data_IF_722367465525
#
_entry.id   IF_722367465525
#
_cell.length_a   1.000
_cell.length_b   1.000
_cell.length_c   1.000
_cell.angle_alpha   90.00
_cell.angle_beta   90.00
_cell.angle_gamma   90.00
#
_symmetry.space_group_name_H-M   'P 1'
#
loop_
_entity.id
_entity.type
_entity.pdbx_description
1 polymer ?
#
# COMPACT_ATOMS: atom_id res chain seq x y z
N UNK A 1 -11.12 31.69 45.00
CA UNK A 1 -12.39 31.12 45.04
C UNK A 1 -12.79 31.13 43.79
N UNK A 2 -14.20 32.20 43.48
CA UNK A 2 -14.57 32.10 42.25
C UNK A 2 -13.99 32.44 41.16
N UNK A 3 -12.63 32.78 41.20
CA UNK A 3 -11.59 32.86 39.91
C UNK A 3 -11.24 31.58 39.78
N UNK A 4 -10.44 31.37 40.56
CA UNK A 4 -10.30 29.45 40.81
C UNK A 4 -10.88 28.57 40.04
N UNK A 5 -12.27 28.67 40.05
CA UNK A 5 -13.20 27.63 39.95
C UNK A 5 -13.61 27.88 38.35
N UNK A 6 -13.18 28.95 37.76
CA UNK A 6 -13.70 29.46 36.34
C UNK A 6 -11.97 28.66 35.57
N UNK A 7 -10.76 29.06 36.31
CA UNK A 7 -9.70 28.73 35.72
C UNK A 7 -9.28 27.12 35.21
N UNK A 8 -10.31 26.67 36.70
CA UNK A 8 -10.30 25.08 36.36
C UNK A 8 -10.72 24.64 35.52
N UNK A 9 -11.97 25.27 35.64
CA UNK A 9 -13.16 24.90 34.51
C UNK A 9 -12.98 25.04 33.05
N UNK A 10 -12.03 26.14 32.85
CA UNK A 10 -11.23 26.42 31.76
C UNK A 10 -10.18 25.31 31.21
N UNK A 11 -9.29 24.90 32.28
CA UNK A 11 -8.09 24.55 32.03
C UNK A 11 -9.04 23.13 31.62
N UNK A 12 -9.92 22.26 32.18
CA UNK A 12 -11.06 20.85 32.00
C UNK A 12 -11.79 20.89 30.65
N UNK A 13 -12.04 21.77 30.03
CA UNK A 13 -12.13 22.06 28.91
C UNK A 13 -11.33 21.46 27.86
N UNK A 14 -10.17 22.68 28.07
CA UNK A 14 -8.86 22.40 27.38
C UNK A 14 -8.11 21.09 27.20
N UNK A 15 -7.90 20.64 28.67
CA UNK A 15 -8.12 18.95 28.43
C UNK A 15 -8.95 18.15 27.58
N UNK A 16 -9.76 17.95 27.61
CA UNK A 16 -10.81 17.07 27.46
C UNK A 16 -10.47 17.19 25.71
N UNK A 17 -10.40 18.74 24.79
CA UNK A 17 -9.80 18.69 23.69
C UNK A 17 -8.70 18.10 23.38
N UNK A 18 -7.60 18.62 23.86
CA UNK A 18 -6.41 17.83 23.61
C UNK A 18 -6.39 16.41 23.92
N UNK A 19 -6.83 15.83 24.89
CA UNK A 19 -7.11 14.10 24.95
C UNK A 19 -7.81 13.50 23.94
N UNK A 20 -8.87 14.19 22.97
CA UNK A 20 -9.59 13.74 21.98
C UNK A 20 -8.67 14.04 20.70
N UNK A 21 -8.35 15.29 20.55
CA UNK A 21 -7.22 15.31 19.78
C UNK A 21 -5.86 13.70 19.73
N UNK A 22 -5.35 13.52 20.35
CA UNK A 22 -4.37 12.94 20.75
C UNK A 22 -4.51 11.35 20.60
N UNK A 23 -6.35 11.26 20.95
CA UNK A 23 -6.76 9.59 20.82
C UNK A 23 -6.44 9.35 19.16
N UNK A 24 -6.96 10.37 18.37
CA UNK A 24 -7.34 10.37 17.14
C UNK A 24 -6.46 10.46 16.43
N UNK A 25 -4.78 11.26 16.78
CA UNK A 25 -3.36 11.41 16.16
C UNK A 25 -3.23 9.41 16.74
N UNK A 26 -3.40 8.93 17.32
CA UNK A 26 -2.88 7.91 17.96
C UNK A 26 -3.35 6.65 17.05
N UNK A 27 -4.58 6.75 17.11
CA UNK A 27 -5.59 5.54 16.13
C UNK A 27 -4.80 5.90 14.45
N UNK A 28 -4.75 7.37 14.28
CA UNK A 28 -4.46 7.45 12.47
C UNK A 28 -2.84 6.60 12.51
N UNK A 29 -1.91 6.88 13.44
CA UNK A 29 -0.73 6.62 13.24
C UNK A 29 -0.88 4.87 13.27
N UNK A 30 -1.60 4.04 14.17
CA UNK A 30 -1.33 2.53 14.54
C UNK A 30 -2.47 2.50 12.96
N UNK A 31 -3.28 2.79 12.18
CA UNK A 31 -3.68 2.57 10.87
C UNK A 31 -2.56 2.71 10.14
N UNK A 32 -1.56 3.50 9.69
CA UNK A 32 -0.67 3.90 8.68
C UNK A 32 0.46 2.45 9.16
N UNK A 33 0.76 2.48 10.41
CA UNK A 33 1.39 1.53 10.52
C UNK A 33 1.28 0.23 10.15
N UNK A 34 0.11 -0.38 10.60
CA UNK A 34 -0.65 -1.34 10.02
C UNK A 34 -0.41 -1.61 8.55
N UNK A 35 -0.68 -0.66 7.92
CA UNK A 35 -0.88 -0.53 6.68
C UNK A 35 0.64 -0.57 5.86
N UNK A 36 1.50 0.27 6.38
CA UNK A 36 3.13 0.04 6.44
C UNK A 36 3.41 -1.84 5.97
N UNK A 37 3.19 -1.97 7.42
CA UNK A 37 3.70 -3.24 8.06
C UNK A 37 2.58 -4.53 6.64
N UNK A 38 1.60 -3.95 6.49
CA UNK A 38 1.03 -5.22 5.52
C UNK A 38 1.22 -5.15 4.01
N UNK A 39 1.52 -3.88 3.64
CA UNK A 39 2.35 -3.80 2.57
C UNK A 39 3.22 -4.20 2.06
N UNK A 40 4.21 -4.15 3.18
CA UNK A 40 5.89 -4.63 3.29
C UNK A 40 5.78 -5.84 3.13
N UNK A 41 4.90 -6.47 3.46
CA UNK A 41 4.81 -7.92 4.22
C UNK A 41 4.05 -8.60 2.94
N UNK A 42 3.33 -7.95 1.89
CA UNK A 42 2.79 -8.06 0.91
C UNK A 42 3.30 -8.24 -0.28
N UNK A 43 4.09 -7.65 -0.55
CA UNK A 43 5.03 -7.04 -1.31
C UNK A 43 6.65 -8.42 -0.80
N UNK A 44 6.79 -8.71 0.03
CA UNK A 44 7.73 -9.53 0.32
C UNK A 44 7.29 -11.04 -0.26
N UNK A 45 5.48 -11.48 -0.04
CA UNK A 45 5.09 -12.61 -0.19
C UNK A 45 4.84 -12.76 -1.03
N UNK A 46 3.50 -11.93 -1.56
CA UNK A 46 3.45 -11.57 -3.09
C UNK A 46 4.40 -12.57 -4.70
N UNK A 47 5.60 -11.84 -4.73
CA UNK A 47 6.75 -12.44 -5.62
C UNK A 47 7.01 -13.97 -5.49
N UNK A 48 7.12 -14.39 -4.23
CA UNK A 48 7.65 -15.97 -3.94
C UNK A 48 6.03 -16.49 -4.29
N UNK A 49 4.93 -16.15 -4.00
CA UNK A 49 3.65 -17.33 -4.73
C UNK A 49 3.37 -16.89 -6.17
N UNK A 50 3.65 -15.71 -6.96
CA UNK A 50 4.09 -15.82 -8.16
C UNK A 50 4.91 -16.79 -8.65
N UNK A 51 6.14 -16.37 -8.14
CA UNK A 51 7.18 -17.43 -9.13
C UNK A 51 6.78 -19.00 -8.92
N UNK A 52 6.11 -19.23 -7.72
CA UNK A 52 6.19 -20.92 -6.87
C UNK A 52 4.82 -21.02 -8.27
N UNK A 53 3.59 -20.41 -8.69
CA UNK A 53 2.59 -20.51 -9.02
C UNK A 53 3.40 -20.59 -10.84
N UNK A 54 4.18 -19.90 -11.24
CA UNK A 54 4.55 -19.89 -12.84
C UNK A 54 6.23 -21.12 -12.86
N UNK A 55 6.14 -21.44 -11.94
CA UNK A 55 7.25 -22.66 -11.99
C UNK A 55 6.68 -23.94 -11.96
N UNK A 56 5.39 -23.91 -11.32
CA UNK A 56 4.23 -24.97 -11.24
C UNK A 56 4.11 -24.56 -12.87
N UNK A 57 3.38 -23.78 -13.49
CA UNK A 57 2.75 -24.08 -15.05
C UNK A 57 4.22 -24.24 -15.58
N UNK A 58 5.08 -24.34 -15.47
CA UNK A 58 6.04 -24.58 -16.71
C UNK A 58 6.88 -23.65 -16.53
N UNK A 59 7.07 -22.58 -16.62
CA UNK A 59 7.50 -21.08 -16.31
C UNK A 59 8.61 -20.57 -15.55
N UNK A 60 9.78 -21.58 -15.99
CA UNK A 60 10.84 -20.61 -15.25
C UNK A 60 11.20 -19.48 -15.59
N UNK A 61 10.75 -18.33 -14.76
CA UNK A 61 11.44 -17.13 -14.94
C UNK A 61 12.80 -16.93 -14.41
N UNK A 62 13.39 -15.68 -14.61
CA UNK A 62 14.25 -15.50 -13.62
C UNK A 62 13.69 -15.27 -12.16
N UNK A 63 14.77 -14.66 -11.32
CA UNK A 63 14.42 -14.71 -9.70
C UNK A 63 13.78 -13.35 -9.26
N UNK A 64 12.83 -13.17 -8.45
CA UNK A 64 12.12 -11.87 -8.98
C UNK A 64 13.11 -10.68 -8.12
N UNK A 65 13.11 -9.49 -8.84
CA UNK A 65 13.89 -8.53 -7.83
C UNK A 65 12.31 -7.58 -7.93
N UNK A 66 12.36 -7.08 -6.72
CA UNK A 66 11.01 -6.49 -6.24
C UNK A 66 11.28 -4.31 -6.77
N UNK A 67 11.88 -3.90 -6.55
CA UNK A 67 12.42 -2.38 -7.11
C UNK A 67 13.17 -2.20 -8.24
N UNK A 68 14.79 -3.05 -8.62
CA UNK A 68 15.23 -2.42 -9.26
C UNK A 68 15.39 -2.69 -10.57
N UNK A 69 14.69 -3.44 -11.09
CA UNK A 69 15.03 -3.97 -12.37
C UNK A 69 13.60 -4.87 -13.01
N UNK A 70 12.59 -5.67 -12.15
CA UNK A 70 11.15 -5.65 -13.20
C UNK A 70 10.56 -4.98 -12.46
N UNK A 71 10.01 -4.22 -11.88
CA UNK A 71 8.46 -3.33 -11.77
C UNK A 71 8.70 -2.58 -12.91
N UNK A 72 10.44 -1.91 -13.29
CA UNK A 72 10.34 -0.82 -14.25
C UNK A 72 10.23 -1.43 -15.43
N UNK A 73 10.65 -2.91 -15.86
CA UNK A 73 10.33 -3.48 -17.33
C UNK A 73 9.10 -4.16 -16.97
N UNK A 74 8.17 -4.31 -16.06
CA UNK A 74 6.82 -4.25 -16.50
C UNK A 74 5.96 -3.48 -16.57
N UNK A 75 6.34 -2.13 -15.76
CA UNK A 75 5.21 -1.11 -16.44
C UNK A 75 5.59 -0.58 -17.97
N UNK A 76 7.05 -0.90 -18.28
CA UNK A 76 7.51 -0.44 -19.40
C UNK A 76 6.76 -1.65 -20.78
N UNK A 77 6.70 -2.86 -20.33
CA UNK A 77 6.16 -3.90 -21.10
C UNK A 77 4.18 -3.49 -21.29
N UNK A 78 3.72 -2.80 -20.06
CA UNK A 78 2.27 -2.54 -19.90
C UNK A 78 1.90 -1.63 -20.72
N UNK A 79 2.91 -0.49 -20.83
CA UNK A 79 2.67 0.76 -21.61
C UNK A 79 3.11 0.15 -22.89
N UNK A 80 3.74 -0.36 -23.65
CA UNK A 80 3.38 -0.77 -24.67
C UNK A 80 2.30 -1.66 -25.07
N UNK A 81 1.89 -2.47 -24.53
CA UNK A 81 1.11 -3.37 -24.57
C UNK A 81 -0.29 -2.15 -25.05
N UNK A 82 -0.33 -1.46 -23.66
CA UNK A 82 -1.04 -0.29 -23.95
C UNK A 82 -1.30 0.08 -25.26
N UNK A 83 -0.20 0.88 -25.74
CA UNK A 83 0.04 1.73 -27.13
C UNK A 83 -0.19 0.81 -28.33
N UNK A 84 -0.06 -0.59 -27.88
CA UNK A 84 -0.20 -1.68 -29.38
C UNK A 84 -0.98 -2.50 -29.52
N UNK A 85 -2.70 -2.28 -29.06
CA UNK A 85 -3.78 -2.96 -28.75
C UNK A 85 -3.91 -3.83 -29.65
N UNK A 86 -3.22 -5.61 -29.40
CA UNK A 86 -3.58 -6.90 -30.57
C UNK A 86 -4.81 -6.61 -31.17
N UNK A 87 -5.12 -6.54 -32.34
CA UNK A 87 -6.13 -6.93 -33.17
C UNK A 87 -6.51 -8.14 -33.67
N UNK A 88 -8.06 -8.28 -33.09
CA UNK A 88 -8.58 -9.30 -33.46
C UNK A 88 -8.75 -10.09 -35.19
N UNK A 89 -7.93 -9.02 -35.72
CA UNK A 89 -8.16 -9.79 -37.33
C UNK A 89 -6.35 -10.21 -37.44
N UNK A 90 -5.79 -10.06 -37.33
CA UNK A 90 -4.03 -10.46 -36.94
C UNK A 90 -3.97 -11.84 -36.74
N UNK A 91 -4.65 -12.85 -35.82
CA UNK A 91 -4.74 -13.76 -35.28
C UNK A 91 -5.63 -14.79 -36.44
N UNK A 92 -6.81 -14.24 -37.55
CA UNK A 92 -7.70 -14.97 -38.03
C UNK A 92 -6.96 -15.52 -39.52
N UNK A 93 -5.81 -16.01 -39.57
CA UNK A 93 -5.67 -16.54 -41.23
C UNK A 93 -6.12 -17.64 -40.90
N UNK A 94 -6.41 -17.92 -42.19
CA UNK A 94 -6.99 -19.46 -42.43
C UNK A 94 -6.60 -20.45 -42.81
#
# INVERSE_FOLDING_TARGET
RKLEDLSNSLAFLSLMEISLASVTVSIAIALVSWWVWRTLNWVWFKPKMLESCLRRRGLSGTPYTPLVGDLKRNFTMLTEARSTPIKLTDDIQP
#
